data_IF_828234720672
#
_entry.id   IF_828234720672
#
_cell.length_a   1.000
_cell.length_b   1.000
_cell.length_c   1.000
_cell.angle_alpha   90.00
_cell.angle_beta   90.00
_cell.angle_gamma   90.00
#
_symmetry.space_group_name_H-M   'P 1'
#
loop_
_entity.id
_entity.type
_entity.pdbx_description
1 polymer ?
#
# COMPACT_ATOMS: atom_id res chain seq x y z
N UNK A 1 -2.09 12.90 35.29
CA UNK A 1 -1.82 12.65 33.85
C UNK A 1 -3.52 12.00 33.30
N UNK A 2 -4.66 12.92 33.69
CA UNK A 2 -5.86 13.05 33.13
C UNK A 2 -6.13 12.20 31.60
N UNK A 3 -6.29 11.09 31.70
CA UNK A 3 -6.67 10.34 30.24
C UNK A 3 -8.12 10.84 30.64
N UNK A 4 -8.85 11.48 29.36
CA UNK A 4 -9.71 11.19 28.91
C UNK A 4 -9.98 10.57 27.59
N UNK A 5 -11.04 9.74 28.45
CA UNK A 5 -11.52 8.56 27.68
C UNK A 5 -11.95 9.33 26.09
N UNK A 6 -11.77 8.88 25.09
CA UNK A 6 -12.60 9.36 23.97
C UNK A 6 -14.06 9.65 23.93
N UNK A 7 -14.32 10.13 23.72
CA UNK A 7 -15.84 10.62 23.42
C UNK A 7 -15.99 9.89 22.59
N UNK A 8 -17.59 8.79 22.45
CA UNK A 8 -18.09 8.03 21.20
C UNK A 8 -18.49 8.95 20.35
N UNK A 9 -18.22 9.21 19.38
CA UNK A 9 -18.80 10.40 18.25
C UNK A 9 -19.12 9.39 17.05
N UNK A 10 -20.35 9.23 16.67
CA UNK A 10 -20.19 8.85 15.15
C UNK A 10 -19.17 7.97 14.47
N UNK A 11 -18.27 8.85 14.09
CA UNK A 11 -17.43 8.73 13.05
C UNK A 11 -16.61 7.97 13.60
N UNK A 12 -15.96 7.98 14.99
CA UNK A 12 -15.21 7.13 15.69
C UNK A 12 -15.83 5.76 15.98
N UNK A 13 -17.24 5.75 16.24
CA UNK A 13 -17.93 4.38 15.76
C UNK A 13 -17.55 3.41 14.67
N UNK A 14 -17.76 4.30 13.58
CA UNK A 14 -17.50 4.00 11.92
C UNK A 14 -16.21 3.26 11.91
N UNK A 15 -15.10 4.32 12.22
CA UNK A 15 -13.78 4.10 11.99
C UNK A 15 -13.51 2.82 13.17
N UNK A 16 -14.02 2.19 14.41
CA UNK A 16 -13.95 1.54 15.20
C UNK A 16 -14.47 0.01 14.23
N UNK A 17 -15.80 0.43 13.67
CA UNK A 17 -16.27 -1.26 12.93
C UNK A 17 -15.08 -1.07 11.52
N UNK A 18 -14.92 -0.43 11.40
CA UNK A 18 -13.98 -0.30 9.50
C UNK A 18 -12.85 -1.35 10.32
N UNK A 19 -11.92 -0.84 11.20
CA UNK A 19 -10.61 -1.10 11.70
C UNK A 19 -11.00 -2.42 12.04
N UNK A 20 -12.17 -2.94 13.00
CA UNK A 20 -12.16 -4.63 13.36
C UNK A 20 -12.53 -5.44 11.81
N UNK A 21 -13.15 -5.11 11.22
CA UNK A 21 -13.62 -5.47 9.94
C UNK A 21 -12.25 -5.32 8.94
N UNK A 22 -11.41 -5.06 8.90
CA UNK A 22 -9.90 -4.67 8.52
C UNK A 22 -9.37 -5.59 9.18
N UNK A 23 -8.99 -6.31 10.42
CA UNK A 23 -8.62 -6.75 11.45
C UNK A 23 -9.05 -8.27 11.20
N UNK A 24 -10.27 -8.48 10.89
CA UNK A 24 -11.00 -9.86 10.59
C UNK A 24 -10.46 -9.94 9.22
N UNK A 25 -10.32 -9.17 8.22
CA UNK A 25 -9.87 -9.59 6.98
C UNK A 25 -8.32 -10.28 6.65
N UNK A 26 -7.79 -9.26 7.84
CA UNK A 26 -6.19 -9.91 7.78
C UNK A 26 -6.10 -11.17 8.60
N UNK A 27 -7.22 -11.90 9.35
CA UNK A 27 -7.32 -12.92 10.09
C UNK A 27 -7.50 -13.83 9.06
N UNK A 28 -8.35 -13.94 8.52
CA UNK A 28 -8.85 -14.81 7.16
C UNK A 28 -7.72 -15.00 6.24
N UNK A 29 -6.91 -13.53 5.81
CA UNK A 29 -6.25 -13.78 5.34
C UNK A 29 -5.05 -14.98 5.41
N UNK A 30 -4.54 -14.56 6.61
CA UNK A 30 -3.72 -15.39 7.25
C UNK A 30 -4.12 -16.84 7.94
N UNK A 31 -4.96 -17.07 8.03
CA UNK A 31 -5.36 -18.08 8.61
C UNK A 31 -6.09 -18.90 7.33
N UNK A 32 -6.81 -18.71 6.51
CA UNK A 32 -6.91 -19.74 5.03
C UNK A 32 -6.49 -18.90 3.74
N UNK A 33 -5.50 -18.92 3.91
CA UNK A 33 -4.56 -18.07 2.62
C UNK A 33 -5.33 -17.66 1.80
N UNK A 34 -4.72 -17.36 0.52
CA UNK A 34 -5.58 -16.38 -0.72
C UNK A 34 -6.73 -16.78 -1.15
N UNK A 35 -6.75 -18.25 -1.21
CA UNK A 35 -8.30 -19.06 -1.71
C UNK A 35 -9.21 -18.56 -0.93
N UNK A 36 -9.30 -18.27 0.68
CA UNK A 36 -10.30 -17.92 1.68
C UNK A 36 -10.56 -16.98 1.19
N UNK A 37 -9.58 -15.77 1.50
CA UNK A 37 -10.04 -14.41 1.67
C UNK A 37 -10.16 -13.43 0.52
N UNK A 38 -9.87 -13.94 -0.65
CA UNK A 38 -9.87 -13.53 -2.15
C UNK A 38 -10.66 -14.62 -3.23
N UNK A 39 -11.67 -14.07 -3.91
CA UNK A 39 -12.39 -14.36 -5.30
C UNK A 39 -11.43 -14.77 -6.20
N UNK A 40 -10.36 -15.44 -5.89
CA UNK A 40 -8.82 -15.25 -7.21
C UNK A 40 -9.60 -16.68 -7.84
N UNK A 41 -9.65 -16.52 -9.17
CA UNK A 41 -9.21 -18.05 -10.01
C UNK A 41 -8.34 -18.28 -10.46
N UNK A 42 -7.51 -19.22 -11.30
CA UNK A 42 -6.64 -19.33 -11.94
C UNK A 42 -6.71 -18.42 -13.19
N UNK A 43 -7.95 -18.14 -13.57
CA UNK A 43 -8.05 -17.05 -15.08
C UNK A 43 -7.64 -15.74 -14.46
N UNK A 44 -7.75 -15.71 -13.46
CA UNK A 44 -7.29 -14.14 -12.26
C UNK A 44 -6.85 -14.13 -11.26
N UNK A 45 -5.33 -14.37 -11.17
CA UNK A 45 -4.63 -14.57 -10.19
C UNK A 45 -4.08 -13.38 -9.37
N UNK A 46 -4.43 -12.07 -9.90
CA UNK A 46 -4.65 -11.00 -9.23
C UNK A 46 -5.38 -10.38 -9.19
N UNK A 47 -6.62 -10.52 -9.81
CA UNK A 47 -8.15 -9.84 -9.35
C UNK A 47 -7.86 -8.72 -9.41
N UNK A 48 -8.93 -7.74 -8.46
CA UNK A 48 -8.89 -6.32 -8.15
C UNK A 48 -7.99 -5.70 -7.32
N UNK A 49 -7.06 -6.73 -6.34
CA UNK A 49 -7.02 -6.44 -5.24
C UNK A 49 -5.49 -5.84 -5.45
N UNK A 50 -4.66 -6.34 -6.59
CA UNK A 50 -3.20 -6.19 -7.29
C UNK A 50 -3.58 -4.40 -8.11
N UNK A 51 -4.60 -4.53 -8.51
CA UNK A 51 -5.48 -3.42 -9.34
C UNK A 51 -5.44 -2.05 -8.73
N UNK A 52 -6.22 -2.22 -7.34
CA UNK A 52 -6.33 -1.35 -6.66
C UNK A 52 -5.36 -0.85 -6.28
N UNK A 53 -4.41 -1.26 -5.88
CA UNK A 53 -2.82 -1.08 -4.98
C UNK A 53 -2.10 -0.61 -5.98
N UNK A 54 -2.11 -0.96 -7.40
CA UNK A 54 -0.94 -0.27 -8.50
C UNK A 54 -2.01 1.24 -8.40
N UNK A 55 -3.47 1.04 -8.83
CA UNK A 55 -3.68 2.45 -9.01
C UNK A 55 -4.10 3.27 -8.16
N UNK A 56 -3.87 2.97 -6.71
CA UNK A 56 -4.25 3.83 -5.43
C UNK A 56 -2.87 4.21 -4.93
N UNK A 57 -1.77 3.19 -4.75
CA UNK A 57 -0.82 3.18 -3.96
C UNK A 57 0.24 3.86 -4.64
N UNK A 58 1.01 2.71 -5.60
CA UNK A 58 1.93 3.66 -6.78
C UNK A 58 1.43 4.77 -7.48
N UNK A 59 0.09 4.76 -8.25
CA UNK A 59 -0.12 6.09 -8.78
C UNK A 59 0.02 7.13 -7.88
N UNK A 60 -0.50 6.96 -6.25
CA UNK A 60 -0.28 8.36 -5.44
C UNK A 60 1.19 9.18 -5.58
N UNK A 61 1.75 7.14 -5.55
CA UNK A 61 3.54 7.14 -5.00
C UNK A 61 4.10 8.62 -6.36
N UNK A 62 4.04 8.16 -7.39
CA UNK A 62 4.54 8.76 -8.48
C UNK A 62 4.14 10.15 -8.86
N UNK A 63 2.92 10.33 -8.71
CA UNK A 63 2.26 11.73 -8.69
C UNK A 63 2.90 12.82 -7.40
N UNK A 64 3.30 11.98 -6.36
CA UNK A 64 4.38 13.25 -5.47
C UNK A 64 5.51 12.90 -5.74
N UNK A 65 6.58 12.35 -6.24
CA UNK A 65 7.77 12.70 -6.51
C UNK A 65 7.40 13.09 -8.08
N UNK A 66 6.84 13.14 -9.21
CA UNK A 66 6.70 14.26 -10.18
C UNK A 66 6.70 14.91 -9.73
N UNK A 67 5.61 15.52 -9.02
CA UNK A 67 5.71 16.99 -8.52
C UNK A 67 7.01 17.49 -7.54
N UNK A 68 7.85 16.79 -6.70
CA UNK A 68 8.83 17.13 -6.13
C UNK A 68 9.88 17.29 -7.12
N UNK A 69 10.03 16.81 -8.47
CA UNK A 69 10.71 16.93 -9.11
C UNK A 69 10.93 18.13 -10.24
N UNK A 70 9.22 18.48 -10.87
CA UNK A 70 9.10 19.49 -10.99
C UNK A 70 9.84 20.91 -10.28
N UNK A 71 9.32 20.89 -8.63
CA UNK A 71 9.95 21.63 -8.32
C UNK A 71 11.30 21.77 -8.17
N UNK A 72 11.96 20.92 -7.83
CA UNK A 72 13.67 21.04 -7.45
C UNK A 72 14.56 20.71 -8.79
N UNK A 73 14.02 20.05 -9.60
CA UNK A 73 14.82 19.81 -11.05
C UNK A 73 14.50 20.92 -12.10
N UNK A 74 13.33 21.32 -12.66
CA UNK A 74 12.75 22.03 -13.13
C UNK A 74 12.43 23.23 -12.65
N UNK A 75 12.84 23.65 -11.11
CA UNK A 75 12.97 25.17 -10.63
C UNK A 75 11.54 25.92 -11.06
N UNK A 76 10.20 25.26 -10.94
CA UNK A 76 9.08 25.98 -10.64
C UNK A 76 8.79 25.94 -9.40
N UNK A 77 8.81 27.46 -8.45
CA UNK A 77 8.55 27.23 -7.65
C UNK A 77 7.37 27.71 -7.30
N UNK A 78 6.51 27.66 -8.26
CA UNK A 78 4.41 28.25 -8.26
C UNK A 78 4.29 26.67 -7.69
N UNK A 79 4.80 25.11 -7.43
CA UNK A 79 4.19 24.46 -6.28
C UNK A 79 4.90 24.65 -5.27
N UNK A 80 5.84 24.94 -5.07
CA UNK A 80 6.48 24.96 -3.76
C UNK A 80 5.29 25.46 -2.11
N UNK A 81 4.53 25.72 -2.32
CA UNK A 81 3.29 25.40 -1.15
C UNK A 81 2.45 24.36 -1.11
N UNK A 82 2.47 23.32 -2.10
CA UNK A 82 1.91 22.09 -2.21
C UNK A 82 3.20 20.79 -2.24
N UNK A 83 4.08 21.24 -2.05
CA UNK A 83 5.37 20.24 -1.89
C UNK A 83 5.14 19.62 -0.70
N UNK A 84 5.14 20.14 0.37
CA UNK A 84 5.08 19.69 1.78
C UNK A 84 3.75 18.42 2.11
N UNK A 85 2.67 19.07 1.74
CA UNK A 85 1.35 17.49 1.78
C UNK A 85 1.99 16.98 0.79
N UNK A 86 2.47 16.73 -0.48
CA UNK A 86 2.56 15.90 -1.15
C UNK A 86 4.05 14.92 -1.28
N UNK A 87 4.56 15.40 -0.35
CA UNK A 87 5.69 14.28 0.07
C UNK A 87 5.58 13.45 0.79
N UNK A 88 4.42 14.19 2.00
CA UNK A 88 3.63 13.23 2.74
C UNK A 88 2.77 12.37 2.15
N UNK A 89 2.22 12.75 0.90
CA UNK A 89 0.79 11.72 0.52
C UNK A 89 1.88 10.50 -0.24
N UNK A 90 2.70 10.97 -0.93
CA UNK A 90 3.88 10.04 -1.27
C UNK A 90 4.76 8.96 -1.09
N UNK A 91 4.65 9.22 0.11
CA UNK A 91 5.20 8.52 1.48
C UNK A 91 4.10 7.26 1.91
N UNK A 92 3.09 7.95 2.30
CA UNK A 92 1.64 7.33 2.96
C UNK A 92 1.85 6.52 1.63
N UNK A 93 1.83 7.08 0.56
CA UNK A 93 1.25 5.88 -0.91
C UNK A 93 2.28 4.92 -0.76
N UNK A 94 3.29 4.91 -0.85
CA UNK A 94 4.29 4.22 -0.65
C UNK A 94 4.45 2.90 0.07
N UNK A 95 4.15 3.67 1.65
CA UNK A 95 4.06 2.28 2.60
C UNK A 95 2.87 1.41 2.55
N UNK A 96 1.70 2.52 1.92
CA UNK A 96 0.41 1.38 1.51
C UNK A 96 0.69 0.80 0.51
N UNK A 97 1.38 0.57 -0.51
CA UNK A 97 2.28 -0.84 -1.53
C UNK A 97 2.91 -1.48 -0.86
N UNK A 98 4.00 -1.29 0.17
CA UNK A 98 4.29 -2.34 0.90
C UNK A 98 3.77 -2.97 1.87
N UNK A 99 2.60 -2.42 2.63
CA UNK A 99 1.76 -3.04 3.20
C UNK A 99 0.89 -4.14 1.98
N UNK A 100 0.47 -3.45 1.07
CA UNK A 100 -0.86 -4.36 0.31
C UNK A 100 0.32 -5.34 -0.15
N UNK A 101 1.59 -5.55 -0.85
CA UNK A 101 1.92 -6.10 -1.39
C UNK A 101 2.53 -7.40 -0.30
N UNK A 102 2.67 -6.89 1.10
CA UNK A 102 2.68 -8.34 1.87
C UNK A 102 1.48 -8.93 2.47
N UNK A 103 0.38 -8.65 1.98
CA UNK A 103 -1.24 -9.44 1.89
C UNK A 103 -1.28 -9.79 0.65
N UNK A 104 -0.76 -9.36 -0.40
CA UNK A 104 -1.03 -9.88 -1.75
C UNK A 104 0.01 -11.40 -2.33
N UNK A 105 0.88 -11.02 -1.39
CA UNK A 105 1.78 -12.59 -1.59
C UNK A 105 1.09 -13.91 -0.54
N UNK A 106 1.32 -14.35 -1.71
CA UNK A 106 0.73 -15.91 -0.60
C UNK A 106 1.54 -16.39 0.33
N UNK A 107 3.15 -16.21 0.44
CA UNK A 107 3.78 -16.46 1.58
C UNK A 107 4.59 -15.22 1.92
N UNK A 108 4.21 -14.04 2.49
CA UNK A 108 4.86 -12.93 2.89
C UNK A 108 6.21 -13.48 3.50
N UNK A 109 6.57 -14.30 4.37
CA UNK A 109 7.23 -15.04 4.60
C UNK A 109 8.76 -15.23 3.71
N UNK A 110 8.71 -15.52 2.34
CA UNK A 110 9.90 -15.45 1.39
C UNK A 110 9.87 -13.80 0.89
N UNK A 111 9.49 -13.18 0.91
CA UNK A 111 9.95 -11.66 0.60
C UNK A 111 11.30 -11.47 0.87
N UNK A 112 11.98 -11.75 1.69
CA UNK A 112 13.72 -11.81 1.40
C UNK A 112 14.54 -12.58 0.18
N UNK A 113 13.66 -13.51 -0.48
CA UNK A 113 14.21 -14.39 -1.42
C UNK A 113 14.90 -13.53 -2.57
N UNK A 114 13.54 -12.47 -2.88
CA UNK A 114 14.28 -11.63 -4.65
C UNK A 114 15.40 -10.65 -3.91
N UNK A 115 15.39 -10.78 -2.27
CA UNK A 115 16.40 -9.47 -2.25
C UNK A 115 18.07 -10.58 -2.00
N UNK A 116 18.41 -11.63 -1.95
CA UNK A 116 19.39 -12.62 -1.90
C UNK A 116 19.31 -13.45 -3.46
N UNK A 117 18.48 -14.02 -3.90
CA UNK A 117 18.29 -14.80 -5.01
C UNK A 117 17.37 -14.06 -6.62
N UNK A 118 18.49 -13.34 -6.95
CA UNK A 118 18.22 -12.36 -7.90
C UNK A 118 17.86 -13.09 -9.23
N UNK A 119 16.76 -12.74 -10.05
CA UNK A 119 16.00 -13.48 -10.51
C UNK A 119 16.05 -12.24 -11.75
N UNK A 120 17.02 -11.52 -12.59
CA UNK A 120 16.37 -10.67 -13.69
C UNK A 120 15.73 -11.03 -14.78
N UNK A 121 15.48 -12.26 -14.88
CA UNK A 121 14.50 -12.52 -16.46
C UNK A 121 13.04 -12.38 -16.02
N UNK A 122 12.41 -12.49 -14.42
CA UNK A 122 10.88 -12.49 -13.79
C UNK A 122 10.66 -10.81 -13.88
N UNK A 123 9.51 -10.73 -14.65
CA UNK A 123 8.91 -8.94 -14.32
C UNK A 123 8.49 -8.73 -12.91
N UNK A 124 8.17 -10.23 -11.81
CA UNK A 124 7.98 -9.83 -10.59
C UNK A 124 9.15 -9.05 -9.64
N UNK A 125 10.58 -9.66 -10.51
CA UNK A 125 12.09 -9.53 -9.73
C UNK A 125 12.02 -7.77 -9.90
N UNK A 126 11.83 -7.43 -11.16
CA UNK A 126 11.81 -5.82 -11.12
C UNK A 126 10.63 -5.13 -10.68
N UNK A 127 9.58 -5.32 -10.37
CA UNK A 127 9.05 -4.84 -9.46
C UNK A 127 9.34 -4.67 -7.98
N UNK A 128 9.64 -6.27 -7.53
CA UNK A 128 10.09 -6.17 -6.05
C UNK A 128 11.52 -5.40 -5.78
N UNK A 129 12.13 -5.07 -7.15
CA UNK A 129 13.31 -3.72 -6.95
C UNK A 129 12.95 -2.73 -7.38
N UNK A 130 12.01 -2.20 -7.64
CA UNK A 130 11.47 -0.59 -7.98
C UNK A 130 11.06 -0.39 -6.52
N UNK A 131 10.18 -1.10 -5.51
CA UNK A 131 9.61 -0.99 -4.64
C UNK A 131 10.70 -1.02 -3.55
#
# INVERSE_FOLDING_TARGET
>A
MRRRLPRLTVWRAIFVVLALAGLYATYLRVVYGLGGSTNLNDSFPWGIWIGFDILCGVGLAAGGFTLVAVVHIFNIERYRPILRPTVLTAFLGYMLVVVALMFDLGRPERIWHPLIMWNPHSVMFEVAWCV
#
